data_IF_139701981026
#
_entry.id   IF_139701981026
#
_cell.length_a   1.000
_cell.length_b   1.000
_cell.length_c   1.000
_cell.angle_alpha   90.00
_cell.angle_beta   90.00
_cell.angle_gamma   90.00
#
_symmetry.space_group_name_H-M   'P 1'
#
loop_
_entity.id
_entity.type
_entity.pdbx_description
1 polymer ?
#
# COMPACT_ATOMS: atom_id res chain seq x y z
N UNK A 1 10.68 -3.46 -6.71
CA UNK A 1 9.18 -3.32 -6.27
C UNK A 1 8.85 -1.76 -6.52
N UNK A 2 7.34 -1.76 -6.66
CA UNK A 2 6.66 -0.59 -6.87
C UNK A 2 5.98 0.12 -5.69
N UNK A 3 6.07 0.68 -5.12
CA UNK A 3 4.83 0.68 -3.73
C UNK A 3 3.84 1.16 -4.23
N UNK A 4 3.41 2.19 -5.05
CA UNK A 4 2.27 2.53 -5.94
C UNK A 4 1.43 1.58 -6.43
N UNK A 5 2.06 1.06 -7.32
CA UNK A 5 1.19 -0.49 -7.59
C UNK A 5 0.91 -1.59 -7.24
N UNK A 6 1.43 -2.05 -6.04
CA UNK A 6 0.87 -2.70 -5.06
C UNK A 6 0.01 -2.45 -4.31
N UNK A 7 -0.34 -0.61 -4.11
CA UNK A 7 -1.60 -0.08 -3.31
C UNK A 7 -2.43 -0.20 -4.16
N UNK A 8 -2.09 0.39 -5.45
CA UNK A 8 -3.39 0.15 -6.21
C UNK A 8 -4.03 -1.61 -6.52
N UNK A 9 -2.90 -2.42 -6.53
CA UNK A 9 -3.44 -3.65 -6.88
C UNK A 9 -4.56 -4.05 -4.80
N UNK A 10 -3.93 -3.91 -4.08
CA UNK A 10 -4.58 -4.43 -3.09
C UNK A 10 -5.83 -3.50 -3.23
N UNK A 11 -5.96 -2.73 -3.33
CA UNK A 11 -7.42 -1.82 -3.36
C UNK A 11 -7.84 -2.56 -4.50
N UNK A 12 -7.71 -2.47 -5.53
CA UNK A 12 -8.42 -3.21 -6.53
C UNK A 12 -8.90 -4.87 -6.36
N UNK A 13 -8.53 -5.23 -5.29
CA UNK A 13 -8.62 -6.58 -5.25
C UNK A 13 -9.13 -6.62 -3.81
N UNK A 14 -9.60 -5.89 -3.01
CA UNK A 14 -9.97 -5.96 -1.68
C UNK A 14 -11.61 -4.52 -2.07
N UNK A 15 -11.45 -4.12 -3.31
CA UNK A 15 -12.29 -3.22 -3.64
C UNK A 15 -12.53 -1.66 -2.64
N UNK A 16 -11.45 -0.97 -2.00
CA UNK A 16 -11.42 -0.40 -1.05
C UNK A 16 -11.00 0.81 -1.77
N UNK A 17 -11.59 2.39 -1.24
CA UNK A 17 -11.15 3.54 -1.48
C UNK A 17 -10.14 3.81 -1.11
N UNK A 18 -9.39 4.72 -1.63
CA UNK A 18 -8.46 5.20 -0.67
C UNK A 18 -8.51 5.63 0.53
N UNK A 19 -9.36 6.19 0.85
CA UNK A 19 -10.06 6.19 2.47
C UNK A 19 -10.11 5.42 2.80
N UNK A 20 -10.78 4.01 2.28
CA UNK A 20 -11.03 2.94 3.24
C UNK A 20 -9.62 2.26 3.49
N UNK A 21 -8.89 2.46 2.84
CA UNK A 21 -7.46 1.60 2.55
C UNK A 21 -6.94 2.84 3.92
N UNK A 22 -6.50 3.74 3.82
CA UNK A 22 -6.06 5.01 5.22
C UNK A 22 -6.72 4.41 6.36
N UNK A 23 -8.51 3.96 6.27
CA UNK A 23 -8.40 4.32 7.81
C UNK A 23 -8.14 2.85 8.29
N UNK A 24 -7.96 1.80 7.07
CA UNK A 24 -8.11 0.34 7.51
C UNK A 24 -5.93 0.46 8.18
N UNK A 25 -5.61 1.29 7.73
CA UNK A 25 -4.04 1.11 8.04
C UNK A 25 -3.32 2.37 9.22
N UNK A 26 -4.54 2.87 9.36
CA UNK A 26 -4.12 3.95 10.61
C UNK A 26 -3.09 5.39 9.78
N UNK A 27 -3.32 5.45 8.28
CA UNK A 27 -2.68 6.47 8.05
C UNK A 27 -3.33 7.73 7.33
N UNK A 28 -3.21 8.70 6.98
CA UNK A 28 -3.79 9.65 6.72
C UNK A 28 -4.09 9.22 5.06
N UNK A 29 -5.46 9.67 3.69
CA UNK A 29 -5.47 10.02 2.79
C UNK A 29 -4.89 10.42 2.18
N UNK A 30 -4.10 11.39 2.31
CA UNK A 30 -3.19 12.36 1.89
C UNK A 30 -1.96 11.34 1.44
N UNK A 31 -1.68 11.10 2.49
CA UNK A 31 -0.61 9.74 2.54
C UNK A 31 -0.48 8.94 1.73
N UNK A 32 -1.56 8.18 1.30
CA UNK A 32 -1.78 6.68 0.48
C UNK A 32 -2.06 7.95 -1.09
N UNK A 33 -2.48 8.89 -0.77
CA UNK A 33 -2.51 8.97 -2.09
C UNK A 33 -1.49 9.81 -3.28
N UNK A 34 0.02 10.45 -2.09
CA UNK A 34 1.19 10.55 -2.47
C UNK A 34 2.09 9.30 -2.94
N UNK A 35 1.76 7.97 -2.41
CA UNK A 35 2.24 6.76 -2.50
C UNK A 35 1.84 6.49 -3.62
N UNK A 36 0.66 6.71 -3.84
CA UNK A 36 0.21 5.96 -4.87
C UNK A 36 0.25 6.90 -6.08
N UNK A 37 0.81 7.99 -6.36
CA UNK A 37 1.51 8.96 -7.29
C UNK A 37 3.08 8.65 -7.23
N UNK A 38 3.61 8.36 -6.32
CA UNK A 38 5.23 8.03 -6.49
C UNK A 38 5.48 8.94 -6.28
N UNK A 39 5.19 10.13 -5.37
CA UNK A 39 5.92 11.04 -4.39
C UNK A 39 6.04 10.82 -3.13
N UNK A 40 5.90 10.16 -2.91
CA UNK A 40 6.07 9.79 -1.33
C UNK A 40 7.03 8.36 -1.28
N UNK A 41 8.51 8.09 -0.82
CA UNK A 41 9.02 7.16 -0.25
C UNK A 41 8.31 6.90 0.78
N UNK A 42 8.51 4.99 0.66
CA UNK A 42 7.75 3.95 1.99
C UNK A 42 8.86 2.94 1.91
N UNK A 43 9.49 2.71 2.93
CA UNK A 43 10.09 1.55 3.41
C UNK A 43 9.55 0.16 3.22
N UNK A 44 10.21 -0.97 2.84
CA UNK A 44 9.53 -1.95 2.77
C UNK A 44 8.75 -2.59 3.88
N UNK A 45 8.72 -2.30 5.19
CA UNK A 45 8.30 -2.57 6.22
C UNK A 45 7.63 -1.74 6.22
N UNK A 46 7.31 -1.06 5.77
CA UNK A 46 5.98 0.08 6.27
C UNK A 46 4.60 -0.43 5.15
N UNK A 47 5.30 -0.70 3.65
CA UNK A 47 4.51 -1.45 2.69
C UNK A 47 4.09 -2.56 3.36
N UNK A 48 4.31 -3.26 3.72
CA UNK A 48 4.01 -4.94 4.58
C UNK A 48 3.14 -4.83 5.27
N UNK A 49 3.15 -3.02 6.29
CA UNK A 49 2.05 -2.94 7.26
C UNK A 49 0.82 -2.81 6.87
N UNK A 50 0.86 -2.09 5.45
CA UNK A 50 -0.31 -1.46 4.95
C UNK A 50 -0.83 -2.47 4.23
N UNK A 51 -0.08 -3.91 3.50
CA UNK A 51 -1.06 -4.73 3.26
C UNK A 51 -1.59 -5.87 3.84
N UNK A 52 -0.84 -5.76 4.87
CA UNK A 52 -1.42 -6.48 6.04
C UNK A 52 -2.56 -5.89 7.00
N UNK A 53 -2.49 -4.84 6.80
CA UNK A 53 -3.63 -4.19 7.42
C UNK A 53 -5.25 -4.21 6.34
N UNK A 54 -4.77 -4.53 4.93
CA UNK A 54 -5.48 -4.00 4.14
C UNK A 54 -6.39 -5.76 4.08
N UNK A 55 -5.61 -6.55 4.82
CA UNK A 55 -5.85 -8.24 4.72
C UNK A 55 -4.95 -8.85 3.03
N UNK A 56 -4.12 -8.42 3.19
CA UNK A 56 -3.78 -8.98 2.19
C UNK A 56 -2.18 -9.32 2.66
N UNK A 57 -1.28 -10.16 1.79
CA UNK A 57 0.16 -10.37 1.69
C UNK A 57 0.96 -9.66 0.88
N UNK A 58 2.21 -9.60 1.50
CA UNK A 58 2.99 -9.04 0.48
C UNK A 58 4.19 -10.19 0.07
N UNK A 59 4.59 -9.87 -0.95
CA UNK A 59 5.69 -11.43 -1.28
C UNK A 59 6.33 -10.52 -2.05
N UNK A 60 7.78 -10.11 -1.85
CA UNK A 60 9.33 -10.07 -2.62
C UNK A 60 10.07 -10.97 -2.84
N UNK A 61 10.30 -10.78 -4.13
CA UNK A 61 11.27 -11.76 -3.99
C UNK A 61 12.60 -10.87 -4.67
N UNK A 62 14.00 -11.68 -4.03
CA UNK A 62 14.74 -11.26 -4.76
C UNK A 62 16.11 -12.20 -5.58
N UNK A 63 16.03 -11.51 -6.63
CA UNK A 63 16.59 -12.38 -7.34
C UNK A 63 17.90 -12.21 -7.68
N UNK A 64 18.81 -13.01 -7.74
CA UNK A 64 20.68 -12.94 -7.58
C UNK A 64 20.88 -13.74 -8.38
#
# INVERSE_FOLDING_TARGET
YQAANILLKIRAEKQLSQSELANLTGKKQSYIARVEKGTQNISVQTLNDIVESAGGKLKIEVVV
#
